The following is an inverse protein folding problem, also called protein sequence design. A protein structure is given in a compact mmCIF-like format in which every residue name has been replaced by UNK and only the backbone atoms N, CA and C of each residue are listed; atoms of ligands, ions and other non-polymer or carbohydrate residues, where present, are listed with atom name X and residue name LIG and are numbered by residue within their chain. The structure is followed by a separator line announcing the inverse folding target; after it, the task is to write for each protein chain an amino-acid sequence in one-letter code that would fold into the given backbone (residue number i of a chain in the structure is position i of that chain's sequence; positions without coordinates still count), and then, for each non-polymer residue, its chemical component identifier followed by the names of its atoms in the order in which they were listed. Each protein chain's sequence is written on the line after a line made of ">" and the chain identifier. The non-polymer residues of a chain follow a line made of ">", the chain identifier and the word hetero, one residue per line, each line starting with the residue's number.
data_IF_278179114726
#
_entry.id   IF_278179114726
#
_cell.length_a   1.000
_cell.length_b   1.000
_cell.length_c   1.000
_cell.angle_alpha   90.00
_cell.angle_beta   90.00
_cell.angle_gamma   90.00
#
_symmetry.space_group_name_H-M   'P 1'
#
loop_
_entity.id
_entity.type
_entity.pdbx_description
1 polymer ?
#
# COMPACT_ATOMS: atom_id res chain seq x y z
N UNK A 1 -16.05 29.46 15.06
CA UNK A 1 -14.22 29.05 14.82
C UNK A 1 -14.10 27.84 13.70
N UNK A 2 -14.86 26.68 13.68
CA UNK A 2 -14.67 25.88 13.08
C UNK A 2 -15.21 26.12 11.46
N UNK A 3 -16.02 26.84 11.13
CA UNK A 3 -15.86 27.44 9.47
C UNK A 3 -14.96 28.33 9.76
N UNK A 4 -14.45 29.21 10.68
CA UNK A 4 -13.30 30.41 10.08
C UNK A 4 -11.89 29.54 9.88
N UNK A 5 -11.75 28.33 10.38
CA UNK A 5 -10.60 27.89 10.30
C UNK A 5 -10.17 26.98 8.75
N UNK A 6 -12.00 26.14 8.52
CA UNK A 6 -11.94 25.27 7.53
C UNK A 6 -12.43 25.58 6.31
N UNK A 7 -13.34 26.75 6.54
CA UNK A 7 -13.94 27.42 5.41
C UNK A 7 -15.35 26.50 4.98
N UNK A 8 -16.09 25.92 5.70
CA UNK A 8 -16.85 24.89 5.63
C UNK A 8 -18.17 25.39 4.61
N UNK A 9 -18.50 26.47 5.00
CA UNK A 9 -19.57 26.94 4.33
C UNK A 9 -19.05 27.95 2.59
N UNK A 10 -17.99 28.01 2.98
CA UNK A 10 -17.68 28.37 0.90
C UNK A 10 -17.29 27.53 0.11
N UNK A 11 -17.00 25.78 0.93
CA UNK A 11 -16.61 24.75 0.22
C UNK A 11 -18.25 23.84 0.05
N UNK A 12 -19.25 24.52 0.67
CA UNK A 12 -20.78 23.90 0.08
C UNK A 12 -20.70 22.52 0.77
N UNK A 13 -20.22 22.67 2.37
CA UNK A 13 -20.35 21.56 3.19
C UNK A 13 -21.01 22.04 4.85
N UNK A 14 -21.16 21.16 5.57
CA UNK A 14 -21.86 21.32 7.04
C UNK A 14 -20.70 20.86 7.82
N UNK A 15 -20.85 21.03 8.92
CA UNK A 15 -20.00 20.08 10.40
C UNK A 15 -20.68 19.19 10.28
N UNK A 16 -22.05 18.81 10.32
CA UNK A 16 -22.16 17.41 10.13
C UNK A 16 -22.03 16.47 8.94
N UNK A 17 -21.70 16.78 7.46
CA UNK A 17 -21.55 16.15 6.87
C UNK A 17 -19.80 15.68 6.78
N UNK A 18 -19.56 16.96 6.94
CA UNK A 18 -17.95 16.41 7.75
C UNK A 18 -17.45 15.60 8.67
N UNK A 19 -18.18 15.57 10.21
CA UNK A 19 -18.24 14.27 10.78
C UNK A 19 -18.37 13.13 10.05
N UNK A 20 -19.24 12.87 9.22
CA UNK A 20 -20.13 11.50 8.77
C UNK A 20 -19.04 11.44 7.84
N UNK A 21 -18.43 12.03 7.27
CA UNK A 21 -17.85 11.81 5.78
C UNK A 21 -15.81 11.02 6.64
N UNK A 22 -15.95 11.78 7.52
CA UNK A 22 -14.50 11.64 8.60
C UNK A 22 -14.72 10.10 9.12
N UNK A 23 -15.99 9.92 9.79
CA UNK A 23 -16.38 8.48 10.18
C UNK A 23 -15.98 7.59 9.16
N UNK A 24 -17.38 8.05 8.13
CA UNK A 24 -16.79 6.80 6.90
C UNK A 24 -15.94 6.71 6.42
N UNK A 25 -14.80 7.47 6.31
CA UNK A 25 -13.45 7.65 5.87
C UNK A 25 -12.47 6.54 6.88
N UNK A 26 -12.67 6.57 8.19
CA UNK A 26 -12.09 5.81 8.86
C UNK A 26 -13.13 4.10 9.10
N UNK A 27 -14.40 4.36 9.14
CA UNK A 27 -14.47 2.81 8.87
C UNK A 27 -14.21 2.19 7.73
N UNK A 28 -14.21 2.35 6.29
CA UNK A 28 -13.03 2.40 5.25
C UNK A 28 -11.66 2.02 5.31
N UNK A 29 -11.09 2.31 5.64
CA UNK A 29 -9.71 2.68 5.50
C UNK A 29 -9.33 1.85 6.96
N UNK A 30 -10.08 1.70 8.27
CA UNK A 30 -9.16 1.03 9.24
C UNK A 30 -9.01 -0.24 9.58
N UNK A 31 -9.15 -1.00 8.31
CA UNK A 31 -8.82 -2.75 8.20
C UNK A 31 -6.90 -2.42 7.94
N UNK A 32 -6.44 -1.57 7.95
CA UNK A 32 -4.67 -1.33 7.92
C UNK A 32 -3.87 -1.28 9.12
N UNK A 33 -5.08 -1.11 10.15
CA UNK A 33 -4.75 -1.17 11.96
C UNK A 33 -4.24 -2.42 11.76
N UNK A 34 -5.19 -3.45 10.78
CA UNK A 34 -4.75 -5.20 11.24
C UNK A 34 -3.23 -5.46 9.74
N UNK A 35 -3.93 -5.00 8.75
CA UNK A 35 -3.74 -5.73 7.41
C UNK A 35 -2.01 -4.93 7.51
N UNK A 36 -1.75 -3.90 7.70
CA UNK A 36 -0.13 -2.93 7.66
C UNK A 36 1.04 -3.89 8.57
N UNK A 37 0.28 -4.12 9.84
CA UNK A 37 1.48 -4.84 10.72
C UNK A 37 1.48 -6.08 10.51
N UNK A 38 0.35 -6.93 9.95
CA UNK A 38 0.42 -8.49 9.80
C UNK A 38 1.34 -8.47 8.06
N UNK A 39 1.36 -7.74 7.38
CA UNK A 39 2.45 -7.84 6.49
C UNK A 39 4.02 -7.71 6.86
N UNK A 40 4.17 -6.28 7.54
CA UNK A 40 5.31 -6.37 8.49
C UNK A 40 6.00 -7.30 8.61
N UNK A 41 5.22 -8.12 9.95
CA UNK A 41 5.71 -8.97 10.56
C UNK A 41 6.47 -10.01 9.36
N UNK A 42 6.18 -10.44 8.33
CA UNK A 42 7.03 -10.87 7.55
C UNK A 42 8.29 -10.26 7.34
N UNK A 43 8.46 -9.01 7.52
CA UNK A 43 9.96 -8.74 7.60
C UNK A 43 10.75 -8.80 8.95
N UNK A 44 10.28 -9.22 9.81
CA UNK A 44 11.14 -9.32 11.20
C UNK A 44 10.19 -8.26 12.39
N UNK A 45 9.70 -7.60 11.66
CA UNK A 45 8.86 -6.12 12.48
C UNK A 45 8.22 -6.53 13.28
N UNK A 46 8.49 -6.18 15.01
CA UNK A 46 7.38 -6.78 15.50
C UNK A 46 6.08 -6.13 15.37
N UNK A 47 5.15 -6.94 15.62
CA UNK A 47 3.77 -6.63 15.11
C UNK A 47 2.81 -5.96 16.44
N UNK A 48 3.27 -5.52 17.92
CA UNK A 48 2.40 -4.82 18.48
C UNK A 48 3.01 -3.32 17.95
N UNK A 49 4.20 -3.21 18.48
CA UNK A 49 4.85 -1.86 18.22
C UNK A 49 4.70 -1.18 16.70
N UNK A 50 4.55 -1.99 15.49
CA UNK A 50 4.24 -1.87 14.34
C UNK A 50 2.73 -1.24 14.17
N UNK A 51 2.08 -2.13 14.86
CA UNK A 51 0.59 -1.71 15.14
C UNK A 51 0.31 -0.31 15.78
N UNK A 52 1.15 0.24 16.44
CA UNK A 52 1.04 1.36 17.48
C UNK A 52 1.43 2.43 16.56
N UNK A 53 2.70 2.23 15.89
CA UNK A 53 3.12 3.24 14.81
C UNK A 53 2.26 3.53 13.50
N UNK A 54 1.80 2.49 12.76
CA UNK A 54 0.67 2.41 11.69
C UNK A 54 -0.73 3.47 12.25
N UNK A 55 -1.42 3.04 13.38
CA UNK A 55 -2.31 4.22 14.05
C UNK A 55 -1.62 5.81 14.04
N UNK A 56 -0.57 5.59 14.71
CA UNK A 56 0.30 7.17 15.05
C UNK A 56 0.69 7.72 13.25
N UNK A 57 0.84 7.12 12.56
CA UNK A 57 1.57 7.48 10.70
C UNK A 57 -0.29 8.39 10.80
N UNK A 58 -1.12 7.43 10.62
CA UNK A 58 -2.36 7.86 10.32
C UNK A 58 -3.24 8.67 10.85
N UNK A 59 -3.06 9.17 12.43
CA UNK A 59 -3.47 10.09 13.05
C UNK A 59 -2.17 11.69 12.76
N UNK A 60 -0.71 11.41 12.70
CA UNK A 60 -0.28 12.49 12.09
C UNK A 60 -0.28 13.08 10.96
N UNK A 61 -0.34 12.18 10.08
CA UNK A 61 -0.88 12.35 8.34
C UNK A 61 -1.79 13.29 8.16
N UNK A 62 -3.14 12.61 8.93
CA UNK A 62 -4.60 13.17 8.81
C UNK A 62 -4.43 14.33 9.37
N UNK A 63 -3.91 14.66 10.57
CA UNK A 63 -4.02 16.02 11.42
C UNK A 63 -3.38 16.62 10.52
N UNK A 64 -2.26 16.59 9.92
CA UNK A 64 -1.86 17.72 9.15
C UNK A 64 -2.05 17.59 7.81
N UNK A 65 -2.98 17.03 7.10
CA UNK A 65 -3.95 16.92 6.44
C UNK A 65 -4.94 17.77 5.86
N UNK A 66 -5.44 17.88 7.71
CA UNK A 66 -6.91 18.50 8.01
C UNK A 66 -6.15 19.94 8.60
N UNK A 67 -5.25 20.38 9.19
CA UNK A 67 -5.22 21.58 9.12
C UNK A 67 -3.95 22.27 8.47
N UNK A 68 -2.71 21.63 7.69
CA UNK A 68 -2.46 22.58 6.84
C UNK A 68 -3.03 22.26 5.15
N UNK A 69 -2.93 20.92 4.99
CA UNK A 69 -3.79 21.28 3.36
C UNK A 69 -4.92 21.72 3.28
N UNK A 70 -5.85 22.17 4.46
CA UNK A 70 -7.29 21.78 4.65
C UNK A 70 -8.04 20.51 3.81
N UNK A 71 -7.74 19.35 3.53
CA UNK A 71 -8.24 18.52 2.46
C UNK A 71 -9.05 17.20 3.38
N UNK A 72 -10.01 16.92 2.60
CA UNK A 72 -11.06 15.65 3.31
C UNK A 72 -10.12 14.11 2.82
N UNK A 73 -9.14 14.49 3.12
CA UNK A 73 -8.19 13.35 2.60
C UNK A 73 -7.34 12.69 4.15
N UNK A 74 -7.67 11.45 4.41
CA UNK A 74 -6.78 10.83 5.39
C UNK A 74 -5.65 9.79 4.91
N UNK A 75 -4.41 9.96 5.73
CA UNK A 75 -3.54 9.36 5.44
C UNK A 75 -3.03 8.62 6.60
N UNK A 76 -2.15 7.30 5.78
CA UNK A 76 -2.44 5.73 6.74
C UNK A 76 -0.63 5.35 5.44
N UNK A 77 -0.44 4.39 6.35
CA UNK A 77 0.85 3.63 5.56
C UNK A 77 0.12 3.04 4.08
N UNK A 78 0.86 3.24 3.12
CA UNK A 78 0.64 2.39 1.63
C UNK A 78 0.57 0.54 2.20
N UNK A 79 -0.20 0.33 1.11
CA UNK A 79 -0.79 -1.49 1.00
C UNK A 79 0.48 -1.55 -0.05
N UNK A 80 0.81 -0.69 -1.16
CA UNK A 80 1.79 -1.74 -2.01
C UNK A 80 3.04 -1.61 -1.80
N UNK A 81 3.32 -0.30 -0.93
CA UNK A 81 4.81 -0.06 -0.25
C UNK A 81 5.24 -1.17 0.78
N UNK A 82 4.09 -1.34 1.11
CA UNK A 82 4.32 -2.37 2.83
C UNK A 82 5.12 -3.73 2.44
N UNK A 83 4.00 -3.66 1.49
CA UNK A 83 3.89 -5.37 0.95
C UNK A 83 5.85 -5.15 0.09
N UNK A 84 6.30 -4.49 -0.68
CA UNK A 84 7.53 -4.76 -1.15
C UNK A 84 8.55 -4.30 0.26
N UNK A 85 8.21 -3.37 0.93
CA UNK A 85 9.41 -3.38 1.72
C UNK A 85 9.32 -4.96 2.66
N UNK A 86 8.00 -5.95 2.92
CA UNK A 86 7.62 -6.95 3.70
C UNK A 86 8.67 -7.98 3.24
N UNK A 87 8.50 -7.99 1.58
CA UNK A 87 8.64 -9.52 0.45
C UNK A 87 9.73 -9.33 -0.60
N UNK A 88 9.41 -7.70 -1.12
CA UNK A 88 10.35 -7.48 -2.40
C UNK A 88 12.26 -7.37 -1.51
N UNK A 89 12.34 -6.90 -0.29
CA UNK A 89 13.53 -6.62 -0.14
C UNK A 89 14.18 -7.90 0.80
N UNK A 90 13.44 -9.04 1.19
CA UNK A 90 13.99 -10.42 1.69
C UNK A 90 15.20 -10.71 0.38
N UNK A 91 14.64 -10.68 -0.99
CA UNK A 91 16.47 -11.38 -1.63
C UNK A 91 17.64 -10.26 -1.55
N UNK A 92 17.68 -9.31 -0.86
CA UNK A 92 18.55 -8.66 -0.76
C UNK A 92 19.57 -8.66 0.76
N UNK A 93 18.78 -9.96 1.55
CA UNK A 93 18.87 -9.99 3.10
C UNK A 93 18.93 -9.08 3.71
N UNK A 94 17.80 -7.91 3.55
CA UNK A 94 18.03 -6.77 4.38
C UNK A 94 17.47 -6.79 5.39
N UNK A 95 18.28 -6.36 6.81
CA UNK A 95 17.37 -6.57 7.69
C UNK A 95 16.04 -5.29 7.94
N UNK A 96 14.93 -5.76 8.83
CA UNK A 96 13.95 -4.99 9.65
C UNK A 96 14.64 -3.30 9.50
N UNK A 97 15.54 -3.19 10.24
CA UNK A 97 16.22 -1.91 10.70
C UNK A 97 16.74 -1.09 9.29
N UNK A 98 17.18 -1.85 8.47
CA UNK A 98 17.51 -1.36 6.86
C UNK A 98 16.66 -1.32 6.11
N UNK A 99 15.12 -1.94 6.13
CA UNK A 99 13.83 -1.70 5.61
C UNK A 99 13.43 -0.25 6.13
N UNK A 100 13.79 0.43 7.19
CA UNK A 100 13.10 1.06 7.69
C UNK A 100 14.07 2.44 7.59
N UNK A 101 15.08 2.26 7.03
CA UNK A 101 16.14 3.00 7.16
C UNK A 101 15.90 3.60 5.19
N UNK A 102 15.70 2.13 4.92
CA UNK A 102 15.25 2.60 3.08
C UNK A 102 13.90 3.63 2.99
N UNK A 103 12.92 2.95 3.98
CA UNK A 103 11.79 3.93 3.52
C UNK A 103 11.95 5.49 4.54
N UNK A 104 13.12 6.08 5.38
CA UNK A 104 13.68 7.27 6.13
C UNK A 104 13.90 7.62 4.78
N UNK A 105 15.62 7.11 4.17
CA UNK A 105 15.75 8.26 2.80
C UNK A 105 15.20 8.36 2.03
N UNK A 106 14.11 7.61 1.46
CA UNK A 106 13.15 7.62 0.32
C UNK A 106 12.00 9.15 1.06
N UNK A 107 11.78 8.92 1.56
CA UNK A 107 10.90 9.41 2.45
C UNK A 107 11.88 11.50 2.45
N UNK A 108 13.02 11.05 3.14
CA UNK A 108 13.44 12.87 3.22
C UNK A 108 14.00 12.71 1.43
N UNK A 109 14.46 11.85 1.01
CA UNK A 109 14.36 12.04 -1.19
C UNK A 109 12.92 12.69 -1.61
N UNK A 110 11.99 12.01 -1.01
CA UNK A 110 10.83 12.52 -1.98
C UNK A 110 10.06 14.36 -0.99
N UNK A 111 10.62 14.43 0.12
CA UNK A 111 10.54 15.66 0.59
C UNK A 111 11.14 16.36 0.28
N UNK A 112 12.91 16.66 0.05
CA UNK A 112 13.80 17.24 -0.93
C UNK A 112 12.90 17.56 -2.29
N UNK A 113 12.37 16.41 -3.31
CA UNK A 113 12.23 16.43 -4.27
C UNK A 113 10.38 17.67 -4.29
N UNK A 114 9.59 17.18 -3.65
CA UNK A 114 8.71 18.26 -3.13
C UNK A 114 8.40 19.71 -3.13
N UNK A 115 9.98 19.76 -1.97
CA UNK A 115 9.90 21.28 -1.54
C UNK A 115 10.74 22.17 -2.99
N UNK A 116 11.96 21.47 -3.47
CA UNK A 116 12.22 21.97 -4.50
C UNK A 116 11.01 21.75 -5.92
N UNK A 117 10.12 21.57 -6.08
CA UNK A 117 9.05 21.22 -6.68
C UNK A 117 9.51 20.56 -8.37
N UNK A 118 10.62 19.80 -8.18
CA UNK A 118 11.16 19.12 -9.63
C UNK A 118 9.72 18.25 -9.64
N UNK A 119 9.06 17.74 -8.87
CA UNK A 119 7.87 16.64 -8.73
C UNK A 119 6.97 16.84 -10.21
N UNK A 120 6.66 17.95 -10.70
CA UNK A 120 5.81 18.31 -12.05
C UNK A 120 6.47 17.72 -13.23
N UNK A 121 8.51 17.94 -13.54
CA UNK A 121 8.21 17.33 -14.29
C UNK A 121 8.82 15.40 -14.05
N UNK A 122 9.32 15.29 -13.03
CA UNK A 122 8.70 14.08 -13.14
C UNK A 122 7.38 13.29 -13.26
N UNK A 123 5.95 13.77 -12.74
CA UNK A 123 4.90 13.16 -13.18
C UNK A 123 4.65 13.59 -14.53
N UNK A 124 5.29 14.11 -15.57
CA UNK A 124 5.26 14.30 -16.84
C UNK A 124 6.38 13.31 -17.38
N UNK A 125 7.08 12.56 -16.88
CA UNK A 125 8.00 11.53 -17.31
C UNK A 125 7.54 10.08 -17.45
N UNK A 126 6.59 9.95 -16.82
CA UNK A 126 5.68 8.73 -16.91
C UNK A 126 4.31 8.93 -17.43
N UNK A 127 4.27 7.73 -18.44
CA UNK A 127 3.13 7.72 -19.11
C UNK A 127 1.73 7.37 -18.46
N UNK A 128 0.24 7.97 -18.96
CA UNK A 128 -0.74 7.66 -18.28
C UNK A 128 -1.01 6.14 -18.25
N UNK A 129 -1.11 5.26 -19.11
CA UNK A 129 -1.12 4.38 -18.93
C UNK A 129 -0.13 3.47 -18.23
N UNK A 130 1.45 3.69 -18.35
CA UNK A 130 2.10 3.33 -17.13
C UNK A 130 1.82 3.39 -15.58
N UNK A 131 1.36 4.76 -15.12
CA UNK A 131 0.98 4.82 -14.07
C UNK A 131 0.04 4.25 -13.64
N UNK A 132 -1.19 3.99 -14.27
CA UNK A 132 -2.35 3.17 -14.15
C UNK A 132 -1.99 1.14 -14.06
N UNK A 133 -0.83 1.38 -14.80
CA UNK A 133 -0.07 -0.18 -14.83
C UNK A 133 0.33 -0.74 -13.11
N UNK A 134 1.43 0.43 -12.64
CA UNK A 134 1.35 0.49 -11.04
C UNK A 134 0.55 0.51 -10.05
N UNK A 135 -0.72 0.75 -10.52
CA UNK A 135 -2.03 0.35 -9.30
C UNK A 135 -3.02 -0.60 -9.85
N UNK A 136 -2.63 -1.30 -11.36
CA UNK A 136 -3.33 -2.24 -11.30
C UNK A 136 -2.34 -3.58 -10.52
N UNK A 137 -0.83 -3.26 -11.53
CA UNK A 137 0.09 -4.32 -11.15
C UNK A 137 0.35 -4.37 -9.29
N UNK A 138 -0.13 -3.61 -8.88
CA UNK A 138 0.21 -3.21 -7.03
C UNK A 138 -0.71 -4.25 -6.98
N UNK A 139 -2.00 -3.70 -7.71
CA UNK A 139 -3.24 -4.54 -6.93
C UNK A 139 -3.46 -6.21 -7.31
N UNK A 140 -3.04 -6.53 -8.54
CA UNK A 140 -2.81 -8.05 -8.67
C UNK A 140 -1.81 -8.97 -7.61
N UNK A 141 -0.64 -8.24 -7.24
CA UNK A 141 0.12 -8.43 -6.24
C UNK A 141 -0.25 -8.65 -5.19
N UNK A 142 -1.21 -7.51 -4.46
CA UNK A 142 -1.75 -7.75 -3.37
C UNK A 142 -3.01 -9.05 -2.83
N UNK A 143 -3.44 -8.97 -4.00
CA UNK A 143 -4.60 -10.20 -4.43
C UNK A 143 -3.70 -11.45 -4.19
N UNK A 144 -3.03 -11.85 -5.14
CA UNK A 144 -2.23 -12.69 -4.82
C UNK A 144 -1.42 -12.86 -3.63
N UNK A 145 -0.82 -12.41 -2.68
CA UNK A 145 -0.62 -12.36 -1.65
C UNK A 145 -1.47 -12.77 -0.86
N UNK A 146 -3.01 -12.20 -0.49
CA UNK A 146 -4.14 -12.65 0.31
C UNK A 146 -4.34 -13.76 -0.61
N UNK A 147 -4.51 -14.27 -1.65
CA UNK A 147 -4.60 -15.74 -1.48
C UNK A 147 -3.99 -16.68 -1.61
N UNK A 148 -2.37 -16.04 -1.16
CA UNK A 148 -1.09 -17.09 -0.93
C UNK A 148 -1.17 -17.73 0.64
N UNK A 149 -1.06 -16.37 1.35
CA UNK A 149 -1.93 -16.02 2.57
C UNK A 149 -2.68 -17.06 3.11
N UNK A 150 -4.15 -17.16 2.35
CA UNK A 150 -5.26 -17.68 2.81
C UNK A 150 -5.38 -19.01 2.68
N UNK A 151 -4.05 -19.91 1.70
CA UNK A 151 -3.59 -21.19 1.37
C UNK A 151 -4.77 -21.30 0.29
N UNK A 152 -5.58 -20.32 -0.29
CA UNK A 152 -6.32 -20.97 -1.71
C UNK A 152 -5.39 -21.10 -2.83
N UNK A 153 -4.32 -20.16 -2.82
CA UNK A 153 -2.99 -20.89 -3.56
C UNK A 153 -2.14 -21.04 -2.99
N UNK A 154 -1.25 -21.86 -3.20
CA UNK A 154 -0.14 -22.24 -2.58
C UNK A 154 0.82 -23.09 -3.71
N UNK A 155 2.40 -22.88 -2.68
CA UNK A 155 3.60 -23.61 -3.62
C UNK A 155 3.21 -24.57 -4.29
N UNK A 156 3.46 -24.94 -5.68
CA UNK A 156 3.78 -26.11 -6.27
C UNK A 156 4.19 -27.36 -5.63
N UNK A 157 5.51 -26.89 -4.94
CA UNK A 157 6.27 -27.42 -3.87
C UNK A 157 5.79 -28.34 -2.98
N UNK A 158 4.39 -27.44 -2.52
CA UNK A 158 3.67 -28.58 -1.25
C UNK A 158 2.97 -29.41 -1.19
N UNK A 159 3.64 -30.23 -0.44
CA UNK A 159 2.75 -31.64 -0.52
C UNK A 159 4.14 -32.53 -1.26
N UNK A 160 4.96 -32.00 -1.89
CA UNK A 160 5.64 -33.00 -2.60
C UNK A 160 6.71 -33.87 -1.71
N UNK A 161 7.52 -35.38 -1.98
CA UNK A 161 8.13 -35.15 -0.86
C UNK A 161 9.30 -34.95 -1.08
N UNK A 162 10.55 -34.45 -0.04
CA UNK A 162 12.13 -33.63 -0.15
C UNK A 162 12.94 -34.58 -1.77
N UNK A 163 12.65 -35.84 -1.10
CA UNK A 163 13.38 -36.35 -2.78
C UNK A 163 12.98 -36.00 -4.30
N UNK A 164 11.66 -35.34 -4.29
CA UNK A 164 11.21 -35.06 -5.71
C UNK A 164 11.56 -33.90 -5.72
N UNK A 165 12.07 -32.88 -5.15
CA UNK A 165 12.70 -31.37 -4.77
C UNK A 165 13.97 -31.27 -4.86
N UNK A 166 14.70 -32.27 -4.84
CA UNK A 166 16.37 -32.51 -4.80
C UNK A 166 16.60 -32.89 -5.91
N UNK A 167 17.87 -32.35 -6.62
CA UNK A 167 18.07 -32.78 -8.12
C UNK A 167 19.65 -34.00 -7.39
N UNK A 168 19.17 -34.98 -8.08
CA UNK A 168 20.13 -36.44 -7.59
C UNK A 168 21.37 -36.11 -8.20
N UNK A 169 22.48 -35.85 -7.20
CA UNK A 169 23.36 -35.74 -7.20
C UNK A 169 23.98 -34.16 -7.28
N UNK A 170 23.49 -33.21 -6.83
CA UNK A 170 23.26 -32.04 -6.63
C UNK A 170 22.63 -31.30 -5.73
N UNK A 171 23.46 -30.26 -4.91
CA UNK A 171 22.66 -28.92 -4.05
C UNK A 171 21.46 -28.65 -4.30
N UNK A 172 21.09 -28.55 -5.40
CA UNK A 172 20.21 -27.36 -5.97
C UNK A 172 18.65 -28.13 -6.04
N UNK A 173 17.92 -26.85 -5.07
CA UNK A 173 16.55 -27.56 -5.34
C UNK A 173 16.14 -27.76 -6.56
N UNK A 174 15.41 -28.98 -6.62
CA UNK A 174 14.46 -28.50 -8.35
C UNK A 174 13.69 -28.06 -8.50
N UNK A 175 13.50 -27.28 -9.04
CA UNK A 175 11.63 -25.97 -9.52
C UNK A 175 10.65 -27.40 -9.47
N UNK A 176 9.75 -26.97 -8.85
CA UNK A 176 8.75 -27.52 -9.63
C UNK A 176 8.09 -27.36 -10.76
N UNK A 177 7.12 -28.22 -11.88
CA UNK A 177 7.44 -28.28 -13.02
C UNK A 177 5.62 -27.10 -13.08
N UNK A 178 5.36 -27.03 -11.70
CA UNK A 178 4.13 -25.52 -11.16
C UNK A 178 4.57 -24.87 -10.50
N UNK A 179 5.02 -23.71 -10.22
CA UNK A 179 5.44 -22.85 -9.25
C UNK A 179 4.03 -22.28 -7.94
N UNK A 180 3.24 -22.17 -8.80
CA UNK A 180 1.61 -22.84 -8.03
C UNK A 180 0.68 -23.12 -7.99
N UNK A 181 0.10 -23.86 -7.22
CA UNK A 181 -1.34 -24.36 -7.41
C UNK A 181 -2.84 -24.24 -6.57
N UNK A 182 -3.93 -24.46 -6.75
CA UNK A 182 -4.70 -24.25 -5.90
C UNK A 182 -4.22 -25.34 -4.53
N UNK A 183 -4.72 -24.70 -3.35
CA UNK A 183 -4.35 -24.99 -2.09
C UNK A 183 -5.66 -26.21 -2.13
N UNK A 184 -5.88 -26.45 -0.67
CA UNK A 184 -6.23 -27.63 0.10
C UNK A 184 -7.47 -27.53 0.47
N UNK A 185 -8.72 -27.39 0.01
CA UNK A 185 -9.96 -27.16 -0.15
C UNK A 185 -10.82 -27.52 0.94
N UNK A 186 -9.92 -28.91 1.68
CA UNK A 186 -10.50 -29.95 2.47
C UNK A 186 -10.30 -28.67 3.88
N UNK A 187 -9.22 -28.48 3.82
CA UNK A 187 -8.91 -27.72 5.29
C UNK A 187 -10.08 -26.26 5.45
N UNK A 188 -10.80 -26.78 6.50
CA UNK A 188 -11.95 -25.55 6.76
C UNK A 188 -11.48 -24.11 7.14
N UNK A 189 -10.19 -23.67 7.51
CA UNK A 189 -9.36 -22.22 7.34
C UNK A 189 -9.67 -21.48 6.11
N UNK A 190 -9.29 -22.37 5.18
CA UNK A 190 -9.33 -22.34 3.39
C UNK A 190 -10.89 -22.17 2.99
N UNK A 191 -12.02 -22.62 3.41
CA UNK A 191 -12.96 -22.19 3.26
C UNK A 191 -13.57 -21.13 4.18
N UNK A 192 -13.40 -21.21 5.26
CA UNK A 192 -13.39 -19.73 5.92
C UNK A 192 -13.11 -18.45 5.52
N UNK A 193 -12.26 -18.77 4.96
CA UNK A 193 -11.40 -17.50 4.16
C UNK A 193 -12.21 -17.11 3.09
N UNK A 194 -12.72 -18.53 2.12
CA UNK A 194 -13.30 -17.88 0.78
C UNK A 194 -14.63 -17.39 1.50
N UNK A 195 -15.34 -18.21 2.38
CA UNK A 195 -16.48 -17.15 2.83
C UNK A 195 -16.22 -16.23 3.64
N UNK A 196 -15.74 -15.95 4.10
CA UNK A 196 -15.06 -14.16 4.30
C UNK A 196 -14.89 -13.55 3.39
N UNK A 197 -14.25 -14.21 2.07
CA UNK A 197 -14.21 -12.95 0.79
C UNK A 197 -15.10 -12.37 0.27
N UNK A 198 -16.28 -13.88 -0.42
CA UNK A 198 -17.80 -13.76 -0.31
C UNK A 198 -18.33 -12.91 0.09
N UNK A 199 -18.48 -12.63 1.89
CA UNK A 199 -19.38 -11.54 2.59
C UNK A 199 -18.61 -10.00 2.15
N UNK A 200 -17.57 -9.96 1.91
CA UNK A 200 -16.87 -9.07 2.02
C UNK A 200 -17.26 -8.97 0.64
N UNK A 201 -17.34 -9.22 -0.34
CA UNK A 201 -17.54 -8.76 -1.50
C UNK A 201 -19.71 -8.65 -2.07
N UNK A 202 -20.55 -9.31 -0.78
CA UNK A 202 -21.41 -8.92 -0.91
C UNK A 202 -21.90 -8.04 0.04
N UNK A 203 -21.17 -7.43 1.25
CA UNK A 203 -20.98 -6.16 1.73
C UNK A 203 -20.82 -5.09 1.02
N UNK A 204 -20.15 -4.88 -0.03
CA UNK A 204 -19.22 -3.83 -0.70
C UNK A 204 -20.40 -3.79 -2.22
N UNK A 205 -20.78 -5.37 -2.45
CA UNK A 205 -22.28 -4.83 -3.47
C UNK A 205 -23.06 -4.02 -3.08
N UNK A 206 -23.27 -4.54 -1.24
CA UNK A 206 -24.78 -3.43 -0.94
C UNK A 206 -23.90 -2.62 -0.40
N UNK A 207 -23.11 -2.01 -0.41
CA UNK A 207 -22.91 -0.39 -0.69
C UNK A 207 -22.49 -0.58 0.69
N UNK A 208 -21.99 -1.30 1.93
CA UNK A 208 -22.14 -0.69 3.36
C UNK A 208 -20.32 0.01 3.50
N UNK A 209 -20.52 0.90 4.16
CA UNK A 209 -19.35 1.71 4.62
C UNK A 209 -18.46 0.30 5.54
N UNK A 210 -17.39 0.28 5.29
CA UNK A 210 -16.25 -0.37 5.82
C UNK A 210 -16.67 -1.83 5.61
N UNK A 211 -17.29 -2.42 4.57
CA UNK A 211 -17.51 -3.58 4.00
C UNK A 211 -16.00 -4.50 4.58
N UNK A 212 -14.65 -3.89 4.12
CA UNK A 212 -14.01 -4.69 4.30
C UNK A 212 -13.73 -4.93 5.75
N UNK A 213 -13.63 -4.39 6.42
CA UNK A 213 -13.59 -4.41 8.26
C UNK A 213 -14.57 -5.42 8.60
N UNK A 214 -15.87 -4.83 8.34
CA UNK A 214 -16.87 -5.58 9.31
C UNK A 214 -16.66 -7.10 8.17
N UNK A 215 -16.56 -7.57 7.24
CA UNK A 215 -16.09 -8.87 6.72
C UNK A 215 -14.82 -9.62 7.36
N UNK A 216 -13.94 -8.83 7.49
CA UNK A 216 -12.56 -9.53 8.32
C UNK A 216 -13.30 -9.70 9.67
N UNK A 217 -13.87 -8.50 10.59
CA UNK A 217 -14.40 -8.98 11.81
C UNK A 217 -15.28 -9.98 11.99
N UNK A 218 -16.24 -10.31 10.95
CA UNK A 218 -17.09 -11.46 10.60
C UNK A 218 -16.37 -12.63 10.69
N UNK A 219 -15.55 -12.78 9.77
CA UNK A 219 -14.87 -13.72 9.70
C UNK A 219 -14.15 -14.76 10.74
N UNK A 220 -13.12 -13.27 11.12
CA UNK A 220 -12.22 -13.66 12.85
C UNK A 220 -13.36 -13.95 13.94
N UNK A 221 -14.21 -13.44 14.00
CA UNK A 221 -15.28 -13.98 14.74
C UNK A 221 -15.86 -15.24 15.47
N UNK A 222 -16.57 -15.84 13.37
CA UNK A 222 -16.37 -17.11 12.96
C UNK A 222 -15.07 -18.29 13.46
N UNK A 223 -13.92 -17.94 13.09
CA UNK A 223 -12.69 -18.34 13.45
C UNK A 223 -12.19 -18.94 15.14
N UNK A 224 -12.72 -17.97 15.58
CA UNK A 224 -12.83 -17.68 17.01
C UNK A 224 -13.61 -18.89 17.61
N UNK A 225 -15.04 -18.60 16.88
CA UNK A 225 -16.42 -19.99 17.30
C UNK A 225 -15.52 -21.28 16.87
N UNK A 226 -15.27 -21.14 15.98
CA UNK A 226 -14.56 -22.77 15.06
C UNK A 226 -13.11 -22.85 16.28
N UNK A 227 -13.00 -22.20 16.67
CA UNK A 227 -11.45 -22.57 17.64
C UNK A 227 -9.98 -22.62 16.81
N UNK A 228 -9.77 -21.86 15.46
CA UNK A 228 -8.57 -21.12 14.81
C UNK A 228 -7.77 -20.68 15.76
N UNK A 229 -8.10 -19.94 16.48
CA UNK A 229 -7.64 -18.72 16.96
C UNK A 229 -8.04 -18.28 18.26
N UNK A 230 -7.57 -18.02 19.46
CA UNK A 230 -7.94 -17.24 20.43
C UNK A 230 -8.71 -16.07 20.22
N UNK A 231 -9.68 -16.16 21.11
CA UNK A 231 -10.13 -14.82 21.53
C UNK A 231 -9.71 -13.82 21.90
N UNK A 232 -10.01 -12.72 21.79
CA UNK A 232 -9.16 -11.17 22.10
C UNK A 232 -9.69 -11.34 23.82
N UNK A 233 -7.95 -11.17 24.13
CA UNK A 233 -8.37 -11.45 26.48
C UNK A 233 -9.07 -10.76 27.09
N UNK A 234 -9.26 -8.96 26.17
CA UNK A 234 -8.99 -7.75 26.73
C UNK A 234 -9.84 -6.94 25.22
N UNK A 235 -10.68 -6.28 25.83
CA UNK A 235 -11.38 -5.20 24.84
C UNK A 235 -10.27 -4.03 25.11
N UNK A 236 -9.80 -3.13 26.12
CA UNK A 236 -9.13 -2.34 26.08
C UNK A 236 -7.76 -2.40 26.62
N UNK A 237 -7.06 -1.80 26.26
CA UNK A 237 -5.34 -1.50 27.01
C UNK A 237 -4.97 -0.70 27.00
N UNK A 238 -4.06 -0.01 27.51
CA UNK A 238 -3.28 0.89 27.59
C UNK A 238 -2.21 1.61 26.69
N UNK A 239 -2.58 2.18 25.71
CA UNK A 239 -1.56 2.12 24.31
C UNK A 239 0.03 2.70 24.94
N UNK A 240 0.70 2.27 24.71
CA UNK A 240 2.17 2.51 24.37
C UNK A 240 2.64 1.54 25.49
N UNK A 241 2.46 0.63 26.31
CA UNK A 241 2.94 -0.07 27.00
C UNK A 241 2.92 -1.67 26.79
N UNK A 242 3.51 -2.47 27.33
CA UNK A 242 3.70 -3.79 27.49
C UNK A 242 3.99 -4.12 26.02
N UNK A 243 3.48 -5.10 25.30
CA UNK A 243 3.47 -5.63 23.70
C UNK A 243 3.45 -4.57 22.83
N UNK A 244 2.52 -2.81 23.37
CA UNK A 244 2.58 -2.65 22.91
C UNK A 244 3.31 -1.00 22.17
N UNK A 245 4.47 -1.38 23.53
CA UNK A 245 6.00 -0.28 23.60
C UNK A 245 6.56 0.08 22.36
N UNK A 246 6.86 1.47 21.87
CA UNK A 246 7.30 1.46 20.49
C UNK A 246 8.72 1.45 20.67
N UNK A 247 9.27 1.39 22.14
CA UNK A 247 10.54 1.68 22.49
C UNK A 247 11.78 -0.08 21.43
N UNK A 248 11.07 -1.02 20.75
CA UNK A 248 11.61 -1.84 20.63
C UNK A 248 11.89 -1.68 19.47
N UNK A 249 10.99 -0.47 18.63
CA UNK A 249 10.84 -0.32 17.47
C UNK A 249 11.50 1.40 16.63
N UNK A 250 10.21 2.56 17.37
CA UNK A 250 11.41 3.71 17.37
C UNK A 250 12.56 3.60 17.04
N UNK A 251 12.93 4.66 16.02
CA UNK A 251 14.19 5.39 15.88
C UNK A 251 15.38 3.96 15.58
N UNK A 252 14.98 2.31 15.41
CA UNK A 252 15.89 1.76 15.20
C UNK A 252 15.95 2.06 13.58
N UNK A 253 16.70 2.61 13.25
CA UNK A 253 17.06 2.63 11.30
C UNK A 253 18.83 2.93 11.40
N UNK A 254 19.07 1.24 10.33
CA UNK A 254 20.33 1.41 9.74
C UNK A 254 20.57 2.01 8.37
N UNK A 255 20.65 3.75 8.78
CA UNK A 255 20.72 4.42 7.79
C UNK A 255 21.83 4.28 6.75
N UNK A 256 23.17 4.07 7.92
CA UNK A 256 24.46 3.85 6.83
C UNK A 256 24.32 2.61 6.04
N UNK A 257 23.74 1.47 6.89
CA UNK A 257 23.61 0.20 6.07
C UNK A 257 22.87 0.44 4.41
N UNK A 258 21.90 1.39 4.26
CA UNK A 258 21.55 1.52 3.26
C UNK A 258 22.03 2.48 2.04
N UNK A 259 23.00 2.98 2.37
CA UNK A 259 23.47 4.13 1.84
C UNK A 259 24.74 3.50 1.05
N UNK A 260 24.37 2.73 0.48
CA UNK A 260 25.26 1.43 -0.22
C UNK A 260 24.77 1.71 -1.79
N UNK A 261 25.74 1.37 -2.61
CA UNK A 261 25.38 1.48 -4.30
C UNK A 261 24.33 0.33 -4.36
N UNK A 262 24.46 -0.86 -3.42
CA UNK A 262 23.21 -1.96 -3.58
C UNK A 262 22.13 -1.96 -3.60
N UNK A 263 21.51 -0.73 -2.70
CA UNK A 263 20.47 0.02 -2.02
C UNK A 263 19.48 1.27 -3.08
N UNK A 264 20.50 1.61 -3.74
CA UNK A 264 20.14 2.52 -4.61
C UNK A 264 18.94 2.01 -5.70
N UNK A 265 18.64 0.96 -6.53
CA UNK A 265 17.50 0.58 -7.00
C UNK A 265 16.36 0.36 -5.90
N UNK A 266 16.59 -0.11 -4.78
CA UNK A 266 15.39 0.38 -3.74
C UNK A 266 14.87 1.76 -3.39
N UNK A 267 15.91 2.36 -3.11
CA UNK A 267 15.42 3.92 -2.58
C UNK A 267 14.79 4.48 -4.01
N UNK A 268 15.54 4.03 -4.96
CA UNK A 268 14.70 4.70 -6.39
C UNK A 268 13.27 4.23 -6.20
N UNK A 269 12.90 2.80 -6.40
CA UNK A 269 11.74 2.34 -5.82
C UNK A 269 10.99 2.83 -5.19
N UNK A 270 11.33 3.00 -3.92
CA UNK A 270 10.47 3.46 -2.94
C UNK A 270 10.61 5.30 -3.05
N UNK A 271 10.90 5.92 -3.68
CA UNK A 271 10.57 7.14 -3.61
C UNK A 271 9.73 7.26 -4.97
N UNK A 272 10.15 6.21 -6.17
CA UNK A 272 8.97 6.23 -7.68
C UNK A 272 7.62 5.67 -6.75
N UNK A 273 7.37 4.75 -6.12
CA UNK A 273 6.61 4.21 -5.67
C UNK A 273 5.81 5.13 -4.69
N UNK A 274 6.46 5.73 -3.61
CA UNK A 274 5.53 7.15 -3.16
C UNK A 274 4.83 8.02 -3.91
N UNK A 275 5.79 8.29 -4.76
CA UNK A 275 5.25 9.76 -5.71
C UNK A 275 4.31 9.44 -6.44
N UNK A 276 4.11 8.21 -7.14
CA UNK A 276 3.21 8.07 -8.05
C UNK A 276 1.59 7.53 -7.56
N UNK A 277 1.47 6.67 -6.45
CA UNK A 277 0.68 6.47 -5.51
C UNK A 277 -0.13 7.99 -5.10
N UNK A 278 0.85 8.62 -4.71
CA UNK A 278 0.01 9.92 -3.82
C UNK A 278 -0.46 10.95 -4.94
N UNK A 279 0.37 11.00 -6.06
CA UNK A 279 -0.41 11.50 -7.33
C UNK A 279 -1.57 10.78 -8.25
N UNK A 280 -1.67 9.42 -7.94
CA UNK A 280 -2.66 8.96 -8.52
C UNK A 280 -3.96 9.15 -7.67
N UNK A 281 -3.72 8.56 -6.20
CA UNK A 281 -4.68 9.01 -5.13
C UNK A 281 -5.02 10.34 -4.76
N UNK A 282 -4.46 11.57 -5.20
CA UNK A 282 -4.66 12.52 -5.03
C UNK A 282 -5.73 13.19 -5.77
N UNK A 283 -5.36 12.91 -7.71
CA UNK A 283 -6.28 12.55 -8.84
C UNK A 283 -7.20 11.95 -8.43
N UNK A 284 -7.54 10.64 -8.30
CA UNK A 284 -8.12 9.63 -8.13
C UNK A 284 -9.79 10.23 -6.92
N UNK A 285 -9.19 10.74 -5.84
CA UNK A 285 -9.56 11.27 -4.86
C UNK A 285 -10.02 12.84 -5.06
N UNK A 286 -9.33 13.43 -6.11
CA UNK A 286 -10.08 14.74 -6.37
C UNK A 286 -11.30 14.53 -7.26
N UNK A 287 -10.97 13.70 -8.40
CA UNK A 287 -11.73 13.38 -9.28
C UNK A 287 -13.14 12.86 -8.88
N UNK A 288 -13.48 12.15 -7.73
CA UNK A 288 -14.42 11.34 -7.27
C UNK A 288 -15.40 12.59 -6.01
N UNK A 289 -14.24 13.78 -6.00
CA UNK A 289 -15.24 14.73 -5.18
C UNK A 289 -15.34 16.20 -5.60
N UNK A 290 -15.23 16.12 -7.22
CA UNK A 290 -15.48 16.88 -8.33
C UNK A 290 -14.40 18.49 -7.81
N UNK A 291 -13.19 18.01 -7.40
CA UNK A 291 -12.33 18.94 -6.42
C UNK A 291 -11.07 19.48 -7.46
N UNK A 292 -11.11 18.85 -8.85
CA UNK A 292 -10.44 19.09 -9.70
C UNK A 292 -10.59 20.17 -10.14
N UNK A 293 -9.53 21.31 -11.31
CA UNK A 293 -9.42 22.28 -11.64
C UNK A 293 -10.41 21.84 -13.25
N UNK A 294 -10.19 22.64 -14.03
CA UNK A 294 -10.76 22.27 -15.64
C UNK A 294 -9.69 21.78 -16.51
N UNK A 295 -8.27 21.93 -16.19
CA UNK A 295 -7.54 21.05 -16.75
C UNK A 295 -7.43 19.65 -16.48
N UNK A 296 -8.26 19.02 -15.40
CA UNK A 296 -8.08 17.87 -14.66
C UNK A 296 -7.18 17.62 -13.63
N UNK A 297 -6.38 19.16 -12.95
CA UNK A 297 -5.48 18.79 -11.68
C UNK A 297 -6.19 19.09 -10.60
N UNK A 298 -5.33 18.55 -9.51
CA UNK A 298 -5.61 19.16 -7.87
C UNK A 298 -5.28 20.16 -7.66
N UNK A 299 -5.63 21.04 -7.36
CA UNK A 299 -5.81 22.82 -6.83
C UNK A 299 -4.70 22.43 -5.51
N UNK A 300 -3.37 23.09 -5.74
CA UNK A 300 -2.79 23.00 -4.64
C UNK A 300 -2.20 21.87 -4.06
N UNK A 301 -1.69 21.22 -5.28
CA UNK A 301 -1.04 19.59 -4.53
C UNK A 301 -0.34 19.39 -3.99
N UNK A 302 0.66 21.01 -3.85
CA UNK A 302 2.11 20.85 -3.36
C UNK A 302 1.69 20.75 -1.48
N UNK A 303 0.61 21.23 -1.20
CA UNK A 303 0.32 20.61 0.40
C UNK A 303 -0.24 19.28 0.77
N UNK A 304 -1.01 18.96 0.24
CA UNK A 304 -1.20 17.57 0.20
C UNK A 304 0.25 16.08 0.02
N UNK A 305 1.06 16.55 -1.07
CA UNK A 305 1.98 15.77 -0.93
C UNK A 305 3.08 16.70 0.10
N UNK A 306 3.36 17.49 0.14
CA UNK A 306 4.63 17.94 1.26
C UNK A 306 3.98 17.01 2.52
N UNK A 307 2.62 17.24 3.02
CA UNK A 307 1.98 16.30 4.09
C UNK A 307 2.36 14.40 4.03
N UNK A 308 2.36 13.92 2.84
CA UNK A 308 2.68 12.36 2.93
C UNK A 308 4.16 12.26 2.59
N UNK A 309 4.80 13.43 2.00
CA UNK A 309 6.28 13.34 2.37
C UNK A 309 6.74 13.21 3.80
N UNK A 310 6.46 13.92 4.50
CA UNK A 310 6.47 14.68 6.41
C UNK A 310 5.92 13.24 6.80
N UNK A 311 4.79 12.46 6.03
CA UNK A 311 4.38 11.19 7.25
C UNK A 311 5.08 9.85 6.81
N UNK A 312 5.71 10.00 5.39
CA UNK A 312 6.69 9.05 4.99
C UNK A 312 7.86 8.95 6.14
N UNK A 313 8.59 9.94 6.27
CA UNK A 313 9.72 10.37 7.40
C UNK A 313 9.04 10.29 8.66
N UNK A 314 8.10 10.38 9.00
CA UNK A 314 7.71 9.89 10.06
C UNK A 314 7.40 8.73 10.90
N UNK A 315 6.49 8.15 9.99
CA UNK A 315 6.20 7.00 10.00
C UNK A 315 7.51 6.03 9.46
N UNK A 316 8.75 5.96 9.46
CA UNK A 316 9.82 5.45 9.29
C UNK A 316 10.80 5.66 10.67
N UNK A 317 10.17 7.02 11.45
CA UNK A 317 11.37 6.80 12.66
C UNK A 317 10.88 6.16 13.54
N UNK A 318 9.05 6.21 13.70
CA UNK A 318 8.51 5.54 15.11
C UNK A 318 8.23 3.73 13.94
N UNK A 319 8.52 3.33 13.17
CA UNK A 319 8.74 2.14 12.41
C UNK A 319 7.89 1.38 11.43
N UNK A 320 7.02 1.83 10.92
CA UNK A 320 6.10 1.33 9.66
C UNK A 320 6.79 1.89 8.32
N UNK A 321 5.61 1.33 7.66
CA UNK A 321 6.36 1.24 6.25
C UNK A 321 5.91 3.12 5.66
N UNK A 322 6.33 3.23 4.04
CA UNK A 322 5.66 4.74 3.92
C UNK A 322 4.60 5.17 3.71
N UNK A 323 3.88 6.11 4.10
CA UNK A 323 2.43 6.55 4.11
C UNK A 323 2.25 7.81 3.68
N UNK A 324 1.04 7.82 3.15
CA UNK A 324 0.54 9.26 1.72
C UNK A 324 -1.30 9.02 2.52
N UNK A 325 -1.59 9.62 1.26
CA UNK A 325 -3.29 10.07 0.75
C UNK A 325 -3.73 8.36 0.39
N UNK A 326 -4.96 8.10 1.31
CA UNK A 326 -5.72 7.27 1.30
C UNK A 326 -6.84 7.28 -0.17
N UNK A 327 -6.89 6.04 -1.08
CA UNK A 327 -8.42 6.60 -1.74
C UNK A 327 -10.00 6.19 -0.95
N UNK A 328 -9.65 5.49 0.03
CA UNK A 328 -11.14 5.14 0.75
C UNK A 328 -11.13 6.87 1.46
N UNK A 329 -10.81 7.78 1.54
CA UNK A 329 -11.11 9.12 1.41
C UNK A 329 -12.15 9.44 0.38
N UNK A 330 -12.51 8.98 -0.54
CA UNK A 330 -13.61 9.12 -1.59
C UNK A 330 -15.14 8.64 -1.39
N UNK A 331 -14.69 7.54 -0.07
CA UNK A 331 -15.81 7.65 0.63
C UNK A 331 -16.83 8.53 1.58
N UNK A 332 -16.07 9.10 2.36
CA UNK A 332 -16.10 9.99 2.99
C UNK A 332 -16.71 11.37 1.90
N UNK A 333 -15.73 11.34 1.12
CA UNK A 333 -16.29 12.45 0.26
C UNK A 333 -17.60 12.32 -0.59
N UNK A 334 -18.06 11.33 -0.67
CA UNK A 334 -19.20 10.95 -1.61
C UNK A 334 -20.29 11.36 -0.35
N UNK A 335 -20.13 11.26 1.02
CA UNK A 335 -20.61 11.82 2.25
C UNK A 335 -21.20 13.32 2.01
N UNK A 336 -20.21 13.77 1.56
CA UNK A 336 -20.47 15.36 1.64
C UNK A 336 -19.36 15.89 1.90
N UNK A 337 -18.00 15.57 2.50
CA UNK A 337 -17.01 15.67 2.94
C UNK A 337 -16.43 16.95 2.35
N UNK A 338 -15.81 17.74 2.06
CA UNK A 338 -14.91 18.75 0.68
C UNK A 338 -13.62 19.15 2.39
N UNK A 339 -13.42 19.62 3.70
CA UNK A 339 -12.57 20.57 4.20
C UNK A 339 -11.59 19.20 5.06
N UNK A 340 -10.67 20.10 5.37
CA UNK A 340 -9.82 19.14 6.36
C UNK A 340 -10.31 18.62 7.63
N UNK A 341 -11.83 18.98 7.92
CA UNK A 341 -12.65 18.78 9.56
C UNK A 341 -12.52 16.96 9.27
N UNK A 342 -12.71 16.70 8.46
CA UNK A 342 -12.94 15.41 7.60
C UNK A 342 -12.00 14.27 8.53
N UNK A 343 -10.91 14.88 7.88
CA UNK A 343 -9.89 14.64 7.93
C UNK A 343 -9.11 14.38 9.44
N UNK A 344 -9.20 15.65 10.20
CA UNK A 344 -9.19 15.76 11.72
C UNK A 344 -9.99 14.45 12.80
N UNK A 345 -11.45 14.49 12.02
CA UNK A 345 -12.38 13.51 12.81
C UNK A 345 -11.70 12.32 12.46
N UNK A 346 -10.97 11.88 11.05
CA UNK A 346 -10.29 10.28 10.96
C UNK A 346 -9.61 10.03 11.85
N UNK A 347 -8.69 10.99 11.93
CA UNK A 347 -7.24 10.63 12.85
C UNK A 347 -7.76 10.95 14.16
N UNK A 348 -9.16 11.80 14.81
CA UNK A 348 -9.29 11.33 16.17
C UNK A 348 -10.17 10.48 16.49
N UNK A 349 -10.26 9.16 15.51
CA UNK A 349 -10.83 8.19 15.10
C UNK A 349 -9.98 6.91 15.47
N UNK A 350 -8.67 7.29 14.72
CA UNK A 350 -7.51 6.24 14.62
C UNK A 350 -6.99 6.58 15.88
N UNK A 351 -6.61 7.63 16.84
CA UNK A 351 -6.34 8.34 18.27
C UNK A 351 -7.47 7.05 19.10
N UNK A 352 -8.48 6.99 18.90
CA UNK A 352 -9.65 6.39 19.73
C UNK A 352 -9.13 4.85 19.38
N UNK A 353 -8.58 4.31 18.06
CA UNK A 353 -8.11 2.64 18.11
C UNK A 353 -7.23 1.89 18.70
N UNK A 354 -6.27 3.39 19.30
CA UNK A 354 -5.00 3.05 20.42
C UNK A 354 -5.62 1.90 21.73
N UNK A 355 -6.98 2.79 21.97
CA UNK A 355 -6.90 1.62 22.91
C UNK A 355 -7.71 0.41 22.99
N UNK A 356 -7.73 -0.15 21.87
CA UNK A 356 -8.68 -1.10 21.39
C UNK A 356 -7.96 -2.22 20.99
N UNK A 357 -6.50 -2.16 21.12
CA UNK A 357 -5.43 -2.67 20.19
C UNK A 357 -5.40 -4.32 20.79
N UNK A 358 -6.06 -4.63 21.58
CA UNK A 358 -6.25 -6.41 22.42
C UNK A 358 -7.35 -7.05 21.20
N UNK A 359 -7.82 -6.43 20.58
CA UNK A 359 -9.23 -6.53 19.32
C UNK A 359 -8.37 -6.65 18.52
N UNK A 360 -6.77 -5.80 18.19
CA UNK A 360 -6.33 -6.36 16.83
C UNK A 360 -5.29 -7.46 16.96
N UNK A 361 -5.04 -7.77 17.93
CA UNK A 361 -3.69 -8.97 17.65
C UNK A 361 -3.94 -10.42 17.08
N UNK A 362 -4.94 -10.93 17.40
CA UNK A 362 -5.65 -12.06 17.39
C UNK A 362 -5.62 -12.23 15.71
N UNK A 363 -6.31 -10.53 14.97
CA UNK A 363 -6.80 -10.49 13.66
C UNK A 363 -5.48 -10.80 13.02
N UNK A 364 -4.54 -9.72 13.34
CA UNK A 364 -3.34 -10.23 12.74
C UNK A 364 -3.01 -11.28 12.77
N UNK A 365 -2.89 -12.19 13.67
CA UNK A 365 -2.25 -13.60 13.64
C UNK A 365 -3.66 -14.33 12.46
N UNK A 366 -4.40 -14.14 12.24
CA UNK A 366 -5.86 -15.19 11.59
C UNK A 366 -5.68 -14.46 9.94
N UNK A 367 -4.50 -15.48 9.22
CA UNK A 367 -4.53 -15.14 7.82
C UNK A 367 -6.14 -15.81 7.37
N UNK A 368 -6.90 -16.11 7.52
CA UNK A 368 -8.04 -16.86 6.89
C UNK A 368 -9.19 -15.30 7.10
N UNK A 369 -8.83 -14.11 8.04
CA UNK A 369 -9.75 -13.37 8.23
C UNK A 369 -9.08 -11.67 7.55
N UNK A 370 -7.67 -11.58 7.60
CA UNK A 370 -7.15 -10.33 6.68
C UNK A 370 -7.05 -10.96 5.54
N UNK A 371 -6.54 -11.95 5.12
CA UNK A 371 -5.89 -12.34 4.16
C UNK A 371 -6.94 -11.95 2.82
N UNK A 372 -8.26 -12.34 3.22
CA UNK A 372 -9.58 -11.81 2.10
C UNK A 372 -9.79 -10.58 2.22
N UNK A 373 -9.33 -9.44 3.01
CA UNK A 373 -9.58 -7.90 2.84
C UNK A 373 -8.44 -7.79 2.07
N UNK A 374 -6.96 -8.31 2.05
CA UNK A 374 -6.13 -8.35 0.67
C UNK A 374 -6.66 -8.22 -0.69
N UNK A 375 -7.17 -9.56 -0.52
CA UNK A 375 -7.66 -10.23 -2.05
C UNK A 375 -8.84 -8.93 -2.51
N UNK A 376 -9.66 -8.01 -1.81
CA UNK A 376 -10.79 -7.22 -2.17
C UNK A 376 -10.40 -6.19 -2.23
N UNK A 377 -9.44 -5.53 -1.84
CA UNK A 377 -8.26 -4.44 -1.94
C UNK A 377 -7.69 -4.57 -3.40
N UNK A 378 -7.23 -5.40 -3.58
CA UNK A 378 -6.39 -6.01 -4.87
C UNK A 378 -7.34 -5.60 -5.79
N UNK A 379 -8.00 -6.34 -5.64
CA UNK A 379 -9.69 -6.38 -6.31
C UNK A 379 -10.18 -5.05 -6.83
N UNK A 380 -10.13 -3.90 -5.96
CA UNK A 380 -10.48 -2.44 -6.49
C UNK A 380 -9.63 -2.00 -7.01
N UNK A 381 -7.99 -2.21 -6.61
CA UNK A 381 -7.06 -1.54 -7.57
C UNK A 381 -6.84 -2.01 -8.97
N UNK A 382 -7.12 -3.06 -8.98
CA UNK A 382 -7.35 -3.85 -10.43
C UNK A 382 -8.09 -2.81 -11.40
N UNK A 383 -9.31 -2.03 -11.07
CA UNK A 383 -9.52 -1.28 -11.91
C UNK A 383 -9.45 -0.33 -12.95
N UNK A 384 -8.28 -0.31 -12.41
CA UNK A 384 -7.43 1.22 -13.23
C UNK A 384 -6.67 0.71 -14.09
N UNK A 385 -6.87 -1.19 -14.95
CA UNK A 385 -6.94 -1.22 -16.04
C UNK A 385 -7.39 -0.89 -17.30
N UNK A 386 -8.76 -0.82 -16.86
CA UNK A 386 -9.64 0.07 -17.41
C UNK A 386 -9.16 1.27 -18.70
N UNK A 387 -8.13 2.01 -17.70
CA UNK A 387 -7.63 3.25 -18.23
C UNK A 387 -6.24 2.89 -19.05
N UNK A 388 -5.82 1.81 -19.39
CA UNK A 388 -4.45 1.40 -20.14
C UNK A 388 -4.96 1.28 -21.48
N UNK A 389 -3.92 2.01 -22.22
CA UNK A 389 -4.21 2.46 -23.87
C UNK A 389 -3.59 0.66 -24.71
N UNK A 390 -4.49 -0.01 -24.05
CA UNK A 390 -4.02 -1.92 -24.94
C UNK A 390 -3.65 -1.52 -26.56
N UNK A 391 -4.75 -0.69 -27.24
CA UNK A 391 -4.81 -0.69 -28.67
C UNK A 391 -3.25 -0.11 -29.28
N UNK A 392 -2.55 0.81 -28.13
CA UNK A 392 -1.16 1.22 -28.80
C UNK A 392 -0.44 0.22 -28.10
N UNK A 393 0.57 -0.48 -29.32
CA UNK A 393 1.86 -1.29 -28.51
C UNK A 393 2.66 -0.72 -27.49
N UNK A 394 3.02 0.62 -28.10
CA UNK A 394 3.92 1.32 -27.20
C UNK A 394 3.26 1.85 -25.90
N UNK A 395 2.00 1.71 -25.52
CA UNK A 395 2.13 1.83 -24.00
C UNK A 395 1.62 0.35 -23.34
N UNK A 396 0.76 -0.30 -24.25
CA UNK A 396 0.41 -1.82 -23.99
C UNK A 396 1.66 -2.61 -23.37
N UNK A 397 3.14 -2.83 -23.98
CA UNK A 397 3.94 -3.74 -24.34
C UNK A 397 4.52 -2.97 -22.63
N UNK A 398 5.02 -1.77 -22.23
CA UNK A 398 5.67 -1.50 -20.89
C UNK A 398 4.32 -1.75 -19.73
N UNK A 399 3.55 -1.74 -19.72
CA UNK A 399 2.15 -1.85 -18.85
C UNK A 399 2.13 -3.21 -18.61
N UNK A 400 2.13 -3.91 -19.63
CA UNK A 400 1.90 -5.25 -19.26
C UNK A 400 3.16 -5.84 -19.23
N UNK A 401 4.06 -5.77 -18.99
CA UNK A 401 5.76 -5.94 -18.28
C UNK A 401 5.64 -5.51 -17.20
N UNK A 402 5.13 -4.33 -16.68
CA UNK A 402 4.71 -4.00 -15.49
C UNK A 402 4.18 -4.94 -14.42
N UNK A 403 2.76 -4.87 -15.09
CA UNK A 403 2.14 -5.48 -14.13
C UNK A 403 2.20 -7.38 -13.94
N UNK A 404 3.23 -7.95 -14.92
CA UNK A 404 3.39 -9.42 -14.99
C UNK A 404 4.36 -9.40 -14.57
N UNK A 405 5.46 -8.82 -14.30
CA UNK A 405 6.66 -9.36 -13.42
C UNK A 405 6.27 -8.40 -12.00
N UNK A 406 4.90 -7.61 -12.05
CA UNK A 406 5.26 -7.66 -10.62
C UNK A 406 4.79 -8.88 -9.74
N UNK A 407 3.56 -9.11 -10.59
CA UNK A 407 3.03 -10.47 -9.74
C UNK A 407 3.46 -11.80 -9.79
N UNK A 408 4.68 -12.03 -11.00
CA UNK A 408 5.39 -13.24 -11.11
C UNK A 408 6.65 -13.51 -10.57
N UNK A 409 6.90 -12.26 -10.41
CA UNK A 409 8.48 -12.43 -9.58
C UNK A 409 8.48 -11.83 -8.36
N UNK A 410 7.20 -11.83 -7.88
CA UNK A 410 6.51 -11.66 -6.38
C UNK A 410 7.77 -10.30 -5.88
N UNK A 411 7.59 -9.59 -6.77
CA UNK A 411 7.93 -8.44 -6.58
C UNK A 411 8.20 -7.00 -7.66
N UNK A 412 7.21 -6.12 -6.19
CA UNK A 412 6.84 -4.95 -7.20
C UNK A 412 8.15 -3.87 -8.07
N UNK A 413 9.41 -4.22 -7.24
CA UNK A 413 10.63 -3.50 -8.09
C UNK A 413 10.57 -4.11 -9.83
N UNK A 414 10.70 -5.16 -9.43
CA UNK A 414 11.23 -6.00 -11.24
C UNK A 414 10.01 -5.55 -12.40
N UNK A 415 8.57 -5.46 -11.84
CA UNK A 415 7.95 -4.83 -12.76
C UNK A 415 7.44 -3.34 -12.95
N UNK A 416 7.81 -2.15 -11.81
CA UNK A 416 7.76 -0.97 -11.88
C UNK A 416 9.32 -0.28 -12.64
N UNK A 417 10.25 -0.89 -12.66
CA UNK A 417 11.42 -0.72 -13.19
C UNK A 417 11.53 -1.15 -15.04
N UNK A 418 10.85 -2.48 -14.87
CA UNK A 418 10.95 -3.15 -16.45
C UNK A 418 10.11 -2.17 -16.72
N UNK A 419 8.64 -1.68 -16.82
CA UNK A 419 7.94 -0.73 -17.27
C UNK A 419 8.68 0.64 -17.70
N UNK A 420 9.23 1.38 -16.49
CA UNK A 420 10.14 2.20 -16.93
C UNK A 420 10.92 1.89 -18.18
N UNK A 421 12.10 1.26 -17.87
CA UNK A 421 12.65 0.82 -18.90
C UNK A 421 12.12 0.05 -20.73
N UNK A 422 11.47 -0.31 -20.80
CA UNK A 422 10.43 -0.33 -22.13
C UNK A 422 9.74 0.52 -22.43
N UNK A 423 9.38 1.56 -21.76
CA UNK A 423 8.43 2.46 -22.18
C UNK A 423 9.08 3.51 -23.18
N UNK A 424 10.44 3.67 -22.93
CA UNK A 424 11.08 4.45 -23.92
C UNK A 424 11.75 3.61 -25.19
N UNK A 425 11.69 2.55 -25.17
CA UNK A 425 12.25 1.41 -25.94
C UNK A 425 11.64 1.25 -26.44
N UNK A 426 10.06 0.60 -26.58
CA UNK A 426 9.08 0.81 -27.48
C UNK A 426 8.23 1.96 -28.22
N UNK A 427 8.93 3.11 -27.40
CA UNK A 427 8.37 4.26 -28.11
C UNK A 427 9.50 4.51 -29.31
N UNK A 428 10.70 4.19 -29.27
CA UNK A 428 11.69 4.70 -30.17
C UNK A 428 11.68 3.72 -31.40
N UNK A 429 11.14 2.26 -30.87
CA UNK A 429 10.59 0.94 -31.63
C UNK A 429 9.74 1.57 -32.64
N UNK A 430 8.24 1.81 -32.01
CA UNK A 430 7.65 2.40 -32.66
C UNK A 430 7.41 3.57 -33.43
N UNK A 431 8.65 3.89 -33.88
CA UNK A 431 8.98 5.12 -34.40
C UNK A 431 8.53 6.47 -33.99
N UNK A 432 7.66 6.70 -32.57
CA UNK A 432 6.87 7.67 -31.79
C UNK A 432 8.33 8.12 -30.64
N UNK A 433 9.50 7.96 -31.29
CA UNK A 433 10.44 9.03 -30.23
C UNK A 433 10.40 10.22 -29.94
N UNK A 434 9.84 11.13 -30.84
CA UNK A 434 9.20 12.54 -30.83
C UNK A 434 8.08 12.70 -29.10
N UNK A 435 7.60 11.33 -28.98
CA UNK A 435 6.39 11.87 -27.74
C UNK A 435 7.37 11.66 -26.32
N UNK A 436 8.63 11.33 -26.20
CA UNK A 436 9.74 10.93 -25.46
C UNK A 436 10.01 12.28 -24.77
N UNK A 437 9.74 12.52 -23.43
CA UNK A 437 10.45 13.21 -22.60
C UNK A 437 11.77 13.15 -22.38
N UNK A 438 12.28 14.20 -21.79
CA UNK A 438 14.07 13.72 -21.11
C UNK A 438 13.65 12.92 -20.07
N UNK A 439 12.77 13.11 -18.81
CA UNK A 439 12.58 12.77 -18.15
C UNK A 439 12.16 11.01 -18.11
N UNK A 440 11.99 10.83 -18.75
CA UNK A 440 10.95 9.86 -18.90
C UNK A 440 12.67 8.83 -19.98
N UNK A 441 13.52 9.04 -20.17
CA UNK A 441 14.95 8.88 -20.59
C UNK A 441 15.67 8.92 -19.63
N UNK A 442 15.70 9.51 -18.76
CA UNK A 442 16.55 9.62 -17.06
C UNK A 442 15.93 8.33 -16.28
N UNK A 443 14.91 8.33 -16.21
CA UNK A 443 14.24 7.77 -15.40
C UNK A 443 14.59 5.58 -15.70
N UNK A 444 14.43 5.54 -17.18
CA UNK A 444 14.49 4.63 -17.69
C UNK A 444 16.19 3.82 -17.57
N UNK A 445 16.90 5.16 -17.44
CA UNK A 445 18.63 4.63 -17.37
C UNK A 445 19.19 4.39 -15.77
N UNK A 446 18.06 5.23 -14.58
CA UNK A 446 18.26 4.88 -13.74
C UNK A 446 17.34 3.53 -12.78
N UNK A 447 16.40 3.53 -13.95
CA UNK A 447 15.72 2.35 -13.23
C UNK A 447 16.70 0.91 -14.24
N UNK A 448 17.11 0.75 -15.20
CA UNK A 448 17.99 0.21 -15.65
C UNK A 448 19.17 -0.18 -14.73
N UNK A 449 19.98 0.47 -14.12
CA UNK A 449 20.86 0.55 -12.67
C UNK A 449 20.17 -1.14 -11.51
N UNK A 450 18.90 -1.23 -11.39
CA UNK A 450 18.37 -2.27 -11.33
C UNK A 450 18.74 -3.12 -11.44
N UNK A 451 18.86 -3.39 -12.66
CA UNK A 451 19.00 -5.05 -13.20
C UNK A 451 20.34 -5.32 -13.50
N UNK A 452 20.96 -3.98 -13.31
CA UNK A 452 22.57 -4.24 -13.57
C UNK A 452 23.35 -4.67 -12.30
N UNK A 453 22.63 -4.05 -10.70
CA UNK A 453 23.32 -3.82 -9.83
C UNK A 453 22.49 -4.12 -8.35
N UNK A 454 20.88 -4.29 -8.83
CA UNK A 454 20.03 -5.00 -7.66
C UNK A 454 19.53 -6.13 -7.80
N UNK A 455 19.61 -7.07 -8.89
CA UNK A 455 19.56 -8.33 -8.63
C UNK A 455 20.78 -8.95 -8.34
N UNK A 456 20.27 -10.10 -7.32
CA UNK A 456 21.27 -10.85 -6.47
C UNK A 456 21.40 -12.34 -7.88
N UNK A 457 22.82 -12.16 -7.99
CA UNK A 457 23.38 -12.99 -9.18
C UNK A 457 23.61 -14.65 -8.65
#
# INVERSE_FOLDING_TARGET
>A
MLDALFRIDERGSTVRREVLGGVTTFVTMAYIIVVNPAILSAAGIPVGPSTVATILTAVFGSLLMGFYANRPIAVAPYMGENAFIAFGLVVLGATWEQRLGSVFVAGVVFLLLTVFQVRSKLANAVSPSLKYSFAAGIGLFLAYIGLYETGIVTSGAAGLPAAALLDVGQTLLRAPAVPVKIGAFHDPRVLLAIAGFVLIVILMMRRVPGAILVGMGVTAVAGYAMGFAPAPSSVMAMPFTGEYSLAPLAFHLDIAGVLKLSFLPVLLTLVLMSFLDTLGTLVGVGAAGNMLDKDGNFPQIEKPMLVDALSCVFASLIGTSTSGAYIESATGIREGARTGLAAIVTALLFAAALFFLPLVGPLQESRYAYGPALVAVGMLMVGSMRKIEFDDLTEAVPAFACIALMVFTYNIANGLTAGLVLYPLAKVVGGRARELNWGSVVLALLCLTYFIFGLPH
#
